data_IF_557940812330
#
_entry.id   IF_557940812330
#
_cell.length_a   1.000
_cell.length_b   1.000
_cell.length_c   1.000
_cell.angle_alpha   90.00
_cell.angle_beta   90.00
_cell.angle_gamma   90.00
#
_symmetry.space_group_name_H-M   'P 1'
#
loop_
_entity.id
_entity.type
_entity.pdbx_description
1 polymer ?
#
# COMPACT_ATOMS: atom_id res chain seq x y z
N UNK A 1 -49.47 8.16 -19.36
CA UNK A 1 -49.10 9.12 -20.33
C UNK A 1 -49.71 8.80 -22.00
N UNK A 2 -50.03 7.71 -22.12
CA UNK A 2 -50.08 7.13 -23.90
C UNK A 2 -51.94 7.78 -24.24
N UNK A 3 -52.40 8.04 -22.70
CA UNK A 3 -54.22 8.25 -23.20
C UNK A 3 -54.14 9.71 -23.66
N UNK A 4 -53.39 10.70 -23.21
CA UNK A 4 -53.65 12.44 -23.82
C UNK A 4 -53.12 12.45 -25.41
N UNK A 5 -52.47 11.17 -25.91
CA UNK A 5 -51.89 11.54 -27.20
C UNK A 5 -53.16 11.28 -27.94
N UNK A 6 -53.98 10.16 -27.48
CA UNK A 6 -54.94 9.46 -28.26
C UNK A 6 -56.24 10.86 -28.02
N UNK A 7 -56.68 11.13 -26.70
CA UNK A 7 -57.35 12.52 -26.89
C UNK A 7 -57.10 13.62 -27.96
N UNK A 8 -55.82 14.11 -28.08
CA UNK A 8 -55.06 14.86 -28.94
C UNK A 8 -54.78 14.30 -30.52
N UNK A 9 -55.38 13.36 -30.84
CA UNK A 9 -55.12 12.63 -32.46
C UNK A 9 -56.56 12.99 -33.01
N UNK A 10 -57.28 12.23 -31.47
CA UNK A 10 -59.10 12.60 -31.76
C UNK A 10 -59.88 14.31 -32.32
N UNK A 11 -58.94 15.13 -32.00
CA UNK A 11 -59.63 16.39 -32.04
C UNK A 11 -59.05 17.40 -33.39
N UNK A 12 -58.40 16.29 -34.03
CA UNK A 12 -58.11 17.17 -35.16
C UNK A 12 -58.92 16.68 -36.49
N UNK A 13 -59.62 15.89 -36.34
CA UNK A 13 -60.46 15.51 -37.79
C UNK A 13 -61.42 16.48 -38.58
N UNK A 14 -61.18 17.99 -38.16
CA UNK A 14 -62.22 19.33 -39.14
C UNK A 14 -61.05 20.19 -38.83
N UNK A 15 -60.35 19.80 -39.95
CA UNK A 15 -59.82 21.09 -40.51
C UNK A 15 -59.35 21.34 -42.17
N UNK A 16 -59.68 22.85 -42.51
CA UNK A 16 -59.47 22.59 -44.24
C UNK A 16 -58.53 22.54 -44.81
N UNK A 17 -59.11 21.67 -45.76
CA UNK A 17 -57.55 21.14 -46.60
C UNK A 17 -56.25 21.29 -46.84
N UNK A 18 -56.00 23.35 -46.24
CA UNK A 18 -55.07 23.66 -46.76
C UNK A 18 -54.26 23.59 -45.10
N UNK A 19 -54.62 23.70 -44.16
CA UNK A 19 -54.48 23.53 -42.69
C UNK A 19 -53.55 22.26 -42.06
N UNK A 20 -54.31 21.06 -42.65
CA UNK A 20 -53.98 19.78 -42.21
C UNK A 20 -52.72 19.33 -43.04
N UNK A 21 -51.88 20.00 -44.14
CA UNK A 21 -50.66 20.15 -44.65
C UNK A 21 -49.54 20.48 -43.96
N UNK A 22 -50.02 21.87 -43.43
CA UNK A 22 -49.25 22.62 -42.63
C UNK A 22 -48.60 21.52 -41.34
N UNK A 23 -49.53 21.55 -40.90
CA UNK A 23 -49.53 20.61 -39.74
C UNK A 23 -48.95 19.70 -39.57
N UNK A 24 -49.38 18.80 -40.36
CA UNK A 24 -48.11 17.53 -40.78
C UNK A 24 -46.97 17.61 -41.02
N UNK A 25 -46.58 19.03 -41.61
CA UNK A 25 -45.06 19.73 -41.87
C UNK A 25 -44.36 20.07 -40.64
N UNK A 26 -45.12 20.29 -39.79
CA UNK A 26 -44.15 21.06 -38.53
C UNK A 26 -44.78 20.09 -37.14
N UNK A 27 -45.31 18.56 -37.65
CA UNK A 27 -45.15 17.73 -36.67
C UNK A 27 -43.91 16.47 -37.17
N UNK A 28 -43.61 16.57 -38.61
CA UNK A 28 -42.57 15.56 -39.42
C UNK A 28 -41.21 16.54 -38.52
N UNK A 29 -41.49 18.17 -38.90
CA UNK A 29 -40.09 18.55 -38.76
C UNK A 29 -39.63 19.08 -37.07
N UNK A 30 -40.71 18.67 -36.04
CA UNK A 30 -40.72 18.52 -34.64
C UNK A 30 -39.95 17.26 -34.25
N UNK A 31 -40.83 16.32 -34.98
CA UNK A 31 -39.95 14.75 -35.07
C UNK A 31 -38.70 14.67 -35.56
N UNK A 32 -38.69 15.49 -36.50
CA UNK A 32 -37.05 15.56 -37.17
C UNK A 32 -35.73 16.03 -36.34
N UNK A 33 -36.33 17.00 -35.64
CA UNK A 33 -35.96 17.76 -34.87
C UNK A 33 -35.29 17.38 -33.47
N UNK A 34 -36.46 16.35 -32.69
CA UNK A 34 -36.89 15.46 -31.92
C UNK A 34 -35.68 14.55 -32.12
N UNK A 35 -35.38 13.61 -33.02
CA UNK A 35 -34.92 12.68 -33.55
C UNK A 35 -33.10 13.01 -33.98
N UNK A 36 -32.77 13.88 -34.31
CA UNK A 36 -31.42 15.05 -34.69
C UNK A 36 -30.63 15.42 -32.68
N UNK A 37 -31.87 15.67 -32.09
CA UNK A 37 -31.15 15.69 -30.41
C UNK A 37 -30.93 14.73 -30.07
N UNK A 38 -31.78 13.85 -30.08
CA UNK A 38 -31.41 12.63 -29.50
C UNK A 38 -30.48 11.61 -29.96
N UNK A 39 -30.02 11.98 -31.82
CA UNK A 39 -29.06 10.97 -32.38
C UNK A 39 -27.66 11.64 -32.18
N UNK A 40 -27.22 12.42 -31.19
CA UNK A 40 -25.51 12.97 -30.62
C UNK A 40 -25.76 12.86 -29.51
N UNK A 41 -24.44 12.35 -29.09
CA UNK A 41 -24.06 12.10 -27.51
C UNK A 41 -22.57 12.41 -27.79
N UNK A 42 -22.06 12.75 -26.39
CA UNK A 42 -20.64 13.11 -26.01
C UNK A 42 -20.03 12.44 -25.05
N UNK A 43 -19.11 12.05 -25.48
CA UNK A 43 -18.11 10.97 -25.10
C UNK A 43 -17.13 12.02 -24.36
N UNK A 44 -16.83 12.30 -22.98
CA UNK A 44 -15.97 13.26 -22.34
C UNK A 44 -14.68 12.80 -22.11
N UNK A 45 -13.64 13.98 -21.87
CA UNK A 45 -12.18 13.42 -21.72
C UNK A 45 -11.93 12.17 -20.77
N UNK A 46 -10.77 11.45 -21.27
CA UNK A 46 -10.72 10.50 -20.61
C UNK A 46 -11.80 8.77 -20.30
N UNK A 47 -12.55 9.49 -21.64
CA UNK A 47 -13.64 7.93 -21.79
C UNK A 47 -13.81 7.67 -23.15
N UNK A 48 -13.97 6.42 -23.08
CA UNK A 48 -14.13 6.18 -24.92
C UNK A 48 -15.42 5.22 -24.64
N UNK A 49 -15.99 5.24 -26.23
CA UNK A 49 -17.17 4.61 -25.87
C UNK A 49 -17.56 3.38 -27.04
N UNK A 50 -18.21 2.57 -26.97
CA UNK A 50 -18.54 1.49 -27.86
C UNK A 50 -19.89 1.38 -28.13
N UNK A 51 -20.32 0.81 -29.23
CA UNK A 51 -21.92 1.30 -29.78
C UNK A 51 -22.68 -0.32 -29.50
N UNK A 52 -23.50 -0.35 -28.45
CA UNK A 52 -24.47 -1.21 -28.88
C UNK A 52 -25.57 -1.36 -30.13
N UNK A 53 -26.04 -2.13 -30.80
CA UNK A 53 -26.67 -1.84 -32.08
C UNK A 53 -27.58 -2.86 -31.40
N UNK A 54 -28.71 -2.99 -31.44
CA UNK A 54 -30.01 -4.15 -31.58
C UNK A 54 -30.20 -4.87 -32.56
N UNK A 55 -29.64 -4.57 -33.17
CA UNK A 55 -29.71 -5.82 -35.19
C UNK A 55 -28.79 -6.31 -34.83
N UNK A 56 -27.05 -5.92 -34.80
CA UNK A 56 -26.18 -6.25 -35.28
C UNK A 56 -25.18 -6.29 -33.92
N UNK A 57 -25.65 -6.21 -32.63
CA UNK A 57 -24.65 -6.53 -31.31
C UNK A 57 -23.54 -5.35 -31.53
N UNK A 58 -22.65 -5.69 -30.63
CA UNK A 58 -21.68 -4.68 -30.24
C UNK A 58 -20.72 -4.70 -31.43
N UNK A 59 -20.57 -3.65 -31.71
CA UNK A 59 -19.65 -2.72 -33.18
C UNK A 59 -17.87 -2.84 -32.64
N UNK A 60 -17.33 -3.00 -33.26
CA UNK A 60 -15.97 -3.57 -33.02
C UNK A 60 -15.15 -1.84 -32.78
N UNK A 61 -15.96 -0.83 -33.32
CA UNK A 61 -15.65 0.80 -33.42
C UNK A 61 -15.19 1.28 -32.09
N UNK A 62 -14.16 1.72 -31.95
CA UNK A 62 -14.27 2.48 -30.57
C UNK A 62 -14.20 3.93 -30.96
N UNK A 63 -14.94 4.42 -30.58
CA UNK A 63 -15.30 5.80 -30.40
C UNK A 63 -14.49 6.96 -29.31
N UNK A 64 -13.83 7.57 -30.05
CA UNK A 64 -12.79 8.99 -29.02
C UNK A 64 -13.67 9.90 -28.08
N UNK A 65 -12.66 10.60 -27.39
CA UNK A 65 -13.89 11.94 -26.99
C UNK A 65 -13.83 12.81 -28.05
N UNK A 66 -15.47 13.32 -27.85
CA UNK A 66 -15.84 13.94 -28.71
C UNK A 66 -17.02 13.88 -29.29
N UNK A 67 -17.67 14.74 -30.34
CA UNK A 67 -18.90 14.66 -30.33
C UNK A 67 -19.49 13.42 -31.50
N UNK A 68 -20.34 12.67 -31.08
CA UNK A 68 -20.71 11.49 -32.21
C UNK A 68 -21.81 11.32 -32.58
N UNK A 69 -22.26 10.32 -33.95
CA UNK A 69 -23.71 10.46 -33.94
C UNK A 69 -24.39 8.69 -33.58
N UNK A 70 -25.39 8.83 -33.23
CA UNK A 70 -25.75 6.93 -33.25
C UNK A 70 -27.66 7.44 -33.66
N UNK A 71 -27.92 6.26 -34.05
CA UNK A 71 -29.61 6.04 -34.98
C UNK A 71 -30.08 5.56 -33.32
N UNK A 72 -31.06 6.96 -32.90
CA UNK A 72 -32.14 6.58 -31.74
C UNK A 72 -32.36 5.17 -31.65
N UNK A 73 -32.76 4.74 -30.44
CA UNK A 73 -33.71 3.70 -30.07
C UNK A 73 -33.07 2.48 -30.95
N UNK A 74 -31.92 2.34 -32.01
CA UNK A 74 -31.40 1.27 -32.61
C UNK A 74 -29.95 1.20 -31.86
N UNK A 75 -29.35 1.93 -31.50
CA UNK A 75 -28.24 2.00 -31.29
C UNK A 75 -28.07 2.74 -29.67
N UNK A 76 -27.09 2.12 -28.44
CA UNK A 76 -26.64 2.95 -27.24
C UNK A 76 -25.25 3.10 -27.24
N UNK A 77 -25.14 3.56 -26.70
CA UNK A 77 -23.44 3.77 -26.50
C UNK A 77 -23.50 3.31 -25.07
N UNK A 78 -22.61 2.73 -25.08
CA UNK A 78 -21.45 2.00 -23.51
C UNK A 78 -20.09 3.19 -23.31
N UNK A 79 -20.01 4.06 -22.62
CA UNK A 79 -18.93 4.58 -22.25
C UNK A 79 -18.19 3.90 -20.76
N UNK A 80 -16.90 4.01 -21.55
CA UNK A 80 -16.35 3.46 -20.30
C UNK A 80 -15.00 4.54 -20.31
N UNK A 81 -14.72 4.62 -18.75
CA UNK A 81 -13.68 5.28 -18.32
C UNK A 81 -12.15 4.52 -18.64
N UNK A 82 -11.39 5.55 -19.16
CA UNK A 82 -10.04 4.53 -19.51
C UNK A 82 -8.91 5.22 -18.26
N UNK A 83 -9.53 5.72 -17.57
CA UNK A 83 -8.39 6.24 -16.53
C UNK A 83 -7.83 5.04 -15.37
N UNK A 84 -7.07 5.29 -15.34
CA UNK A 84 -6.59 4.63 -14.17
C UNK A 84 -7.25 4.63 -12.36
N UNK A 85 -8.30 3.91 -11.55
CA UNK A 85 -8.85 3.81 -10.85
C UNK A 85 -8.10 2.45 -9.74
N UNK A 86 -7.79 3.00 -8.68
CA UNK A 86 -7.37 2.57 -7.67
C UNK A 86 -8.30 1.38 -6.87
N UNK A 87 -8.10 0.36 -6.63
CA UNK A 87 -8.54 -0.81 -6.10
C UNK A 87 -8.47 -1.63 -4.85
N UNK A 88 -8.61 -1.31 -3.31
CA UNK A 88 -7.96 -2.14 -2.82
C UNK A 88 -9.10 -3.27 -1.80
N UNK A 89 -8.28 -4.86 -1.57
CA UNK A 89 -8.73 -5.97 -1.19
C UNK A 89 -8.41 -6.14 0.04
N UNK A 90 -8.77 -6.44 1.01
CA UNK A 90 -8.25 -7.32 2.09
C UNK A 90 -8.65 -8.71 2.26
N UNK A 91 -8.08 -9.52 2.10
CA UNK A 91 -7.98 -10.84 2.05
C UNK A 91 -7.93 -11.39 2.57
N UNK A 92 -8.24 -12.72 3.89
CA UNK A 92 -7.33 -13.62 4.73
C UNK A 92 -7.03 -14.69 3.96
N UNK A 93 -5.80 -15.18 3.99
CA UNK A 93 -5.11 -16.39 3.22
C UNK A 93 -3.82 -16.92 4.23
N UNK A 94 -3.65 -18.31 4.10
CA UNK A 94 -2.88 -19.28 4.73
C UNK A 94 -1.84 -19.33 4.22
N UNK A 95 -1.00 -18.90 5.00
CA UNK A 95 0.91 -19.01 4.35
C UNK A 95 0.99 -20.52 4.28
N UNK A 96 2.31 -20.79 3.99
CA UNK A 96 3.12 -22.10 3.79
C UNK A 96 3.11 -23.19 5.18
N UNK A 97 3.17 -22.20 6.40
CA UNK A 97 3.34 -22.65 7.89
C UNK A 97 2.02 -22.72 8.43
N UNK A 98 0.81 -23.11 7.15
CA UNK A 98 -0.35 -22.98 8.12
C UNK A 98 -0.84 -21.72 8.76
N UNK A 99 0.05 -20.40 8.45
CA UNK A 99 -0.85 -19.43 9.43
C UNK A 99 -1.14 -18.31 8.96
N UNK A 100 -2.67 -17.98 9.13
CA UNK A 100 -3.66 -17.00 8.24
C UNK A 100 -2.59 -15.47 8.84
N UNK A 101 -2.77 -14.77 7.36
CA UNK A 101 -2.29 -13.40 7.22
C UNK A 101 -3.44 -13.01 6.64
N UNK A 102 -3.54 -11.61 7.38
CA UNK A 102 -4.81 -10.46 6.32
C UNK A 102 -3.79 -9.53 5.47
N UNK A 103 -3.67 -10.03 4.15
CA UNK A 103 -3.27 -9.11 3.42
C UNK A 103 -4.15 -8.38 2.17
N UNK A 104 -4.19 -7.19 3.02
CA UNK A 104 -4.38 -5.70 1.82
C UNK A 104 -3.72 -5.45 0.73
N UNK A 105 -4.10 -5.46 -0.43
CA UNK A 105 -3.47 -5.67 -2.04
C UNK A 105 -3.97 -4.15 -2.38
N UNK A 106 -3.52 -3.30 -3.23
CA UNK A 106 -3.88 -2.08 -3.54
C UNK A 106 -3.25 -2.12 -5.07
N UNK A 107 -4.34 -2.17 -5.95
CA UNK A 107 -4.03 -2.35 -7.18
C UNK A 107 -4.72 -1.03 -8.11
N UNK A 108 -4.01 -0.39 -9.04
CA UNK A 108 -3.81 0.47 -9.85
C UNK A 108 -4.44 0.08 -11.64
N UNK A 109 -5.64 0.03 -12.42
CA UNK A 109 -6.20 -0.63 -12.83
C UNK A 109 -6.96 0.20 -14.23
N UNK A 110 -6.78 -0.08 -14.84
CA UNK A 110 -7.41 0.44 -16.15
C UNK A 110 -7.72 -0.56 -17.14
N UNK A 111 -9.12 -0.12 -18.37
CA UNK A 111 -9.20 -1.14 -19.63
C UNK A 111 -8.46 -0.93 -20.63
N UNK A 112 -8.24 -1.67 -21.03
CA UNK A 112 -6.89 -1.62 -22.39
C UNK A 112 -8.10 -0.94 -23.60
N UNK A 113 -7.86 0.12 -23.94
CA UNK A 113 -8.86 0.71 -24.68
C UNK A 113 -8.65 0.48 -26.28
N UNK A 114 -7.71 -0.29 -26.43
CA UNK A 114 -8.06 -0.89 -28.38
C UNK A 114 -8.91 -1.86 -27.84
N UNK A 115 -9.27 -3.24 -26.97
CA UNK A 115 -9.95 -4.17 -26.53
C UNK A 115 -11.17 -4.06 -25.76
N UNK A 116 -11.78 -2.80 -25.82
CA UNK A 116 -13.48 -2.50 -24.83
C UNK A 116 -14.29 -3.51 -25.92
N UNK A 117 -14.20 -3.41 -27.10
CA UNK A 117 -15.52 -4.49 -27.50
C UNK A 117 -15.58 -5.99 -27.04
N UNK A 118 -14.64 -6.75 -26.90
CA UNK A 118 -14.08 -7.76 -26.48
C UNK A 118 -14.40 -8.03 -25.14
N UNK A 119 -13.77 -6.90 -24.23
CA UNK A 119 -13.92 -6.92 -22.61
C UNK A 119 -15.40 -6.88 -22.34
N UNK A 120 -16.34 -5.98 -22.91
CA UNK A 120 -17.47 -5.70 -22.75
C UNK A 120 -18.15 -7.17 -23.20
N UNK A 121 -17.82 -8.14 -24.03
CA UNK A 121 -18.28 -9.44 -24.85
C UNK A 121 -17.87 -10.64 -23.77
N UNK A 122 -17.47 -10.53 -22.54
CA UNK A 122 -16.62 -11.12 -21.81
C UNK A 122 -17.07 -11.00 -20.39
N UNK A 123 -17.31 -9.87 -19.97
CA UNK A 123 -16.80 -9.45 -18.62
C UNK A 123 -18.07 -8.87 -18.10
N UNK A 124 -18.57 -7.47 -19.69
CA UNK A 124 -19.44 -6.52 -19.40
C UNK A 124 -19.12 -5.24 -18.88
N UNK A 125 -19.90 -4.20 -18.28
CA UNK A 125 -19.39 -3.24 -17.67
C UNK A 125 -18.73 -2.94 -16.18
N UNK A 126 -18.88 -3.43 -15.09
CA UNK A 126 -18.58 -3.76 -14.07
C UNK A 126 -17.66 -5.12 -13.77
N UNK A 127 -16.69 -4.79 -14.62
CA UNK A 127 -14.99 -5.87 -14.64
C UNK A 127 -14.51 -5.50 -13.93
N UNK A 128 -14.04 -4.14 -12.86
CA UNK A 128 -13.38 -3.72 -12.31
C UNK A 128 -13.92 -3.67 -10.35
N UNK A 129 -15.63 -4.38 -10.25
CA UNK A 129 -16.11 -4.32 -9.34
C UNK A 129 -16.36 -6.58 -9.20
N UNK A 130 -16.33 -6.74 -10.20
CA UNK A 130 -16.69 -8.46 -10.04
C UNK A 130 -15.45 -9.21 -10.22
N UNK A 131 -15.12 -8.66 -11.77
CA UNK A 131 -13.50 -9.74 -12.10
C UNK A 131 -12.23 -9.34 -11.33
N UNK A 132 -11.88 -7.95 -11.19
CA UNK A 132 -10.53 -7.39 -10.61
C UNK A 132 -10.58 -8.14 -8.91
N UNK A 133 -11.23 -7.89 -8.52
CA UNK A 133 -11.17 -8.87 -7.14
C UNK A 133 -11.36 -10.07 -6.91
N UNK A 134 -11.63 -10.99 -7.83
CA UNK A 134 -11.71 -12.26 -7.65
C UNK A 134 -10.35 -13.00 -8.61
N UNK A 135 -9.73 -12.20 -9.50
CA UNK A 135 -8.09 -12.32 -9.96
C UNK A 135 -7.66 -11.95 -8.87
N UNK A 136 -7.73 -10.82 -8.47
CA UNK A 136 -6.59 -10.55 -6.76
C UNK A 136 -6.74 -11.52 -6.14
N UNK A 137 -8.04 -12.08 -5.83
CA UNK A 137 -7.62 -12.91 -4.61
C UNK A 137 -7.14 -14.41 -5.15
N UNK A 138 -7.75 -14.22 -6.47
CA UNK A 138 -6.76 -15.83 -6.54
C UNK A 138 -5.16 -15.97 -6.80
N UNK A 139 -4.34 -15.12 -7.40
CA UNK A 139 -3.18 -14.87 -7.61
C UNK A 139 -2.88 -14.36 -6.26
N UNK A 140 -2.96 -13.66 -5.16
CA UNK A 140 -3.19 -13.31 -3.90
C UNK A 140 -3.02 -14.44 -3.02
N UNK A 141 -3.59 -15.48 -3.11
CA UNK A 141 -3.70 -16.91 -2.48
C UNK A 141 -2.66 -18.01 -2.74
N UNK A 142 -2.66 -17.94 -4.37
CA UNK A 142 -1.63 -18.84 -4.86
C UNK A 142 -0.01 -18.10 -4.58
N UNK A 143 -0.31 -17.39 -4.51
CA UNK A 143 1.53 -16.43 -4.70
C UNK A 143 1.63 -16.81 -2.75
N UNK A 144 0.58 -16.45 -2.07
CA UNK A 144 1.22 -15.97 0.16
C UNK A 144 1.28 -17.73 0.18
N UNK A 145 0.09 -19.08 -0.06
CA UNK A 145 0.37 -20.14 0.06
C UNK A 145 1.97 -20.69 -0.21
N UNK A 146 2.86 -20.00 -0.87
CA UNK A 146 4.22 -20.58 -1.11
C UNK A 146 5.31 -19.84 0.04
N UNK A 147 5.22 -18.99 0.35
CA UNK A 147 6.03 -18.19 1.81
C UNK A 147 5.20 -18.61 2.82
N UNK A 148 6.64 -18.59 3.62
CA UNK A 148 5.98 -18.61 5.33
C UNK A 148 5.99 -17.54 5.80
N UNK A 149 4.86 -17.41 7.00
CA UNK A 149 4.83 -15.92 7.28
C UNK A 149 6.13 -15.24 7.91
N UNK A 150 6.87 -15.46 8.24
CA UNK A 150 8.03 -14.48 8.69
C UNK A 150 8.65 -14.25 7.24
N UNK A 151 8.70 -14.85 5.99
CA UNK A 151 9.33 -14.50 4.59
C UNK A 151 8.36 -13.22 4.32
N UNK A 152 6.61 -13.43 4.55
CA UNK A 152 6.12 -12.31 4.05
C UNK A 152 6.66 -10.62 4.55
N UNK A 153 7.22 -10.96 5.66
CA UNK A 153 7.53 -9.82 6.20
C UNK A 153 9.16 -9.44 5.46
N UNK A 154 10.15 -10.08 6.01
CA UNK A 154 11.54 -10.27 5.28
C UNK A 154 11.64 -9.91 3.74
N UNK A 155 11.05 -10.72 2.90
CA UNK A 155 11.16 -10.21 1.64
C UNK A 155 9.85 -10.06 1.04
N UNK A 156 9.13 -9.20 1.58
CA UNK A 156 8.08 -8.84 0.97
C UNK A 156 8.16 -7.87 -0.32
N UNK A 157 9.16 -7.18 -1.17
CA UNK A 157 9.68 -6.96 -2.10
C UNK A 157 9.74 -7.73 -3.07
N UNK A 158 10.39 -8.81 -3.15
CA UNK A 158 10.24 -10.00 -3.61
C UNK A 158 8.73 -10.38 -3.84
N UNK A 159 7.77 -10.79 -2.53
CA UNK A 159 6.62 -11.05 -2.74
C UNK A 159 5.98 -10.11 -3.60
N UNK A 160 6.05 -8.67 -3.54
CA UNK A 160 4.75 -7.82 -4.10
C UNK A 160 5.69 -7.49 -5.52
N UNK A 161 6.60 -8.12 -5.74
CA UNK A 161 6.85 -8.02 -7.55
C UNK A 161 6.44 -9.46 -8.25
N UNK A 162 6.73 -10.99 -7.57
CA UNK A 162 5.96 -11.91 -7.96
C UNK A 162 4.38 -11.49 -8.01
N UNK A 163 3.81 -11.63 -7.08
CA UNK A 163 1.83 -10.86 -7.34
C UNK A 163 1.84 -9.67 -8.36
N UNK A 164 2.47 -8.70 -8.41
CA UNK A 164 2.84 -8.11 -9.36
C UNK A 164 2.62 -8.78 -10.89
N UNK A 165 3.70 -9.65 -11.20
CA UNK A 165 3.96 -10.46 -12.52
C UNK A 165 2.97 -11.45 -12.34
N UNK A 166 2.51 -12.09 -11.81
CA UNK A 166 1.27 -12.95 -11.38
C UNK A 166 0.08 -12.42 -12.27
N UNK A 167 -0.19 -11.43 -11.49
CA UNK A 167 -1.67 -10.51 -11.53
C UNK A 167 -1.59 -9.81 -12.96
N UNK A 168 -0.58 -9.17 -13.51
CA UNK A 168 -0.35 -8.60 -14.85
C UNK A 168 -0.92 -9.52 -15.86
N UNK A 169 0.03 -11.09 -15.71
CA UNK A 169 -0.02 -12.13 -16.47
C UNK A 169 -1.54 -12.46 -16.41
N UNK A 170 -2.18 -12.26 -15.32
CA UNK A 170 -3.89 -12.98 -15.27
C UNK A 170 -4.84 -12.13 -16.26
N UNK A 171 -4.26 -10.34 -15.69
CA UNK A 171 -5.58 -9.63 -15.93
C UNK A 171 -5.35 -9.53 -17.42
N UNK A 172 -4.12 -9.87 -18.67
CA UNK A 172 -4.42 -9.49 -19.76
C UNK A 172 -4.97 -10.53 -20.22
N UNK A 173 -5.59 -11.29 -19.31
CA UNK A 173 -6.71 -12.13 -20.59
C UNK A 173 -7.93 -11.82 -19.90
N UNK A 174 -7.81 -11.18 -19.62
CA UNK A 174 -9.27 -9.76 -19.41
C UNK A 174 -9.24 -8.96 -19.79
N UNK A 175 -8.02 -8.27 -20.59
CA UNK A 175 -7.95 -7.01 -21.19
C UNK A 175 -7.58 -6.08 -20.62
N UNK A 176 -7.48 -6.09 -19.17
CA UNK A 176 -6.91 -5.49 -18.22
C UNK A 176 -5.82 -4.97 -18.01
N UNK A 177 -4.94 -3.75 -18.15
CA UNK A 177 -4.20 -3.20 -17.60
C UNK A 177 -3.84 -2.88 -16.46
N UNK A 178 -2.68 -3.38 -16.16
CA UNK A 178 -2.15 -2.76 -14.40
C UNK A 178 -1.35 -1.97 -14.43
N UNK A 179 -1.29 -0.47 -13.90
CA UNK A 179 -0.22 0.30 -13.91
C UNK A 179 0.41 0.03 -12.59
N UNK A 180 0.23 0.00 -11.13
CA UNK A 180 0.66 -0.83 -9.86
C UNK A 180 0.36 -1.37 -9.22
N UNK A 181 0.81 -2.12 -8.90
CA UNK A 181 0.67 -3.09 -7.72
C UNK A 181 1.30 -3.01 -6.09
N UNK A 182 0.52 -2.65 -5.53
CA UNK A 182 1.10 -2.84 -3.94
C UNK A 182 0.55 -3.17 -2.79
N UNK A 183 1.30 -3.69 -2.06
CA UNK A 183 1.04 -4.49 -0.80
C UNK A 183 0.69 -3.32 -0.20
N UNK A 184 -0.76 -3.09 0.53
CA UNK A 184 -0.81 -1.98 1.46
C UNK A 184 -0.36 -2.57 2.91
N UNK A 185 -0.87 -3.35 3.43
CA UNK A 185 -1.62 -4.16 4.64
C UNK A 185 -0.98 -5.22 4.83
N UNK A 186 -0.54 -6.10 6.26
CA UNK A 186 0.14 -7.25 6.97
C UNK A 186 -0.04 -7.50 7.96
N UNK A 187 -1.06 -7.91 8.35
CA UNK A 187 -1.45 -8.49 9.56
C UNK A 187 -1.36 -9.93 9.79
N UNK A 188 -1.25 -10.27 11.10
CA UNK A 188 -1.09 -12.03 11.72
C UNK A 188 -2.39 -12.00 12.49
N UNK A 189 -2.11 -13.05 12.74
CA UNK A 189 -3.18 -13.80 13.91
C UNK A 189 -2.91 -12.96 15.16
N UNK A 190 -3.71 -12.79 16.13
CA UNK A 190 -3.04 -12.37 17.52
C UNK A 190 -1.49 -13.16 18.18
N UNK A 191 -2.21 -14.39 17.90
CA UNK A 191 -1.54 -15.93 18.71
C UNK A 191 0.11 -15.91 18.33
N UNK A 192 -0.29 -15.71 16.79
CA UNK A 192 1.48 -15.86 15.72
C UNK A 192 1.88 -14.33 16.09
N UNK A 193 1.52 -13.27 16.56
CA UNK A 193 2.15 -11.95 17.00
C UNK A 193 3.12 -11.99 18.39
N UNK A 194 1.61 -12.37 19.29
CA UNK A 194 2.40 -12.59 20.67
C UNK A 194 3.69 -13.42 20.74
N UNK A 195 3.54 -14.80 19.67
CA UNK A 195 4.71 -15.91 19.92
C UNK A 195 6.18 -14.88 19.11
N UNK A 196 6.14 -14.22 18.13
CA UNK A 196 6.67 -13.47 17.66
C UNK A 196 7.66 -12.37 18.67
N UNK A 197 6.48 -11.58 19.44
CA UNK A 197 6.66 -10.69 20.41
C UNK A 197 7.72 -11.48 21.76
N UNK A 198 7.24 -12.80 22.14
CA UNK A 198 7.76 -12.88 22.94
C UNK A 198 9.17 -14.16 22.69
N UNK A 199 9.54 -14.48 21.29
CA UNK A 199 10.76 -14.79 20.49
C UNK A 199 11.62 -13.96 20.93
N UNK A 200 11.44 -12.71 20.66
CA UNK A 200 12.24 -10.86 20.30
C UNK A 200 12.72 -10.41 21.35
N UNK A 201 11.99 -10.51 22.28
CA UNK A 201 12.12 -10.46 23.81
C UNK A 201 13.14 -11.65 24.75
N UNK A 202 12.95 -12.43 24.43
CA UNK A 202 13.84 -13.99 24.42
C UNK A 202 15.47 -13.44 23.83
N UNK A 203 15.28 -13.62 22.66
CA UNK A 203 16.54 -13.15 21.79
C UNK A 203 16.89 -11.88 22.40
N UNK A 204 16.63 -10.66 22.58
CA UNK A 204 16.96 -9.38 23.07
C UNK A 204 17.60 -9.32 24.70
N UNK A 205 17.15 -10.23 25.27
CA UNK A 205 17.84 -10.83 26.52
C UNK A 205 18.53 -11.55 26.79
N UNK A 206 18.74 -12.33 25.57
CA UNK A 206 20.22 -12.93 25.99
C UNK A 206 21.39 -12.38 24.84
N UNK A 207 20.74 -11.53 23.94
CA UNK A 207 22.17 -10.53 23.31
C UNK A 207 22.14 -9.68 24.06
N UNK A 208 21.08 -9.22 25.10
CA UNK A 208 22.06 -7.99 26.74
C UNK A 208 22.37 -9.26 26.81
N UNK A 209 22.47 -10.16 27.83
CA UNK A 209 23.54 -10.75 28.60
C UNK A 209 24.83 -11.54 27.97
N UNK A 210 24.74 -11.20 26.40
CA UNK A 210 26.18 -11.59 25.39
C UNK A 210 26.50 -10.44 26.13
N UNK A 211 26.09 -8.98 25.59
CA UNK A 211 26.74 -7.72 25.36
C UNK A 211 27.78 -7.42 26.79
N UNK A 212 26.40 -8.04 28.21
CA UNK A 212 26.87 -7.61 29.39
C UNK A 212 28.08 -8.37 29.71
N UNK A 213 28.70 -9.82 29.19
CA UNK A 213 29.33 -10.50 29.63
C UNK A 213 30.39 -9.81 29.05
N UNK A 214 30.29 -9.37 27.46
CA UNK A 214 31.59 -8.85 26.11
C UNK A 214 32.22 -7.61 27.04
N UNK A 215 31.20 -6.77 27.54
CA UNK A 215 31.59 -5.63 28.25
C UNK A 215 32.20 -5.76 29.69
N UNK A 216 32.16 -7.10 30.56
CA UNK A 216 32.59 -7.09 31.47
C UNK A 216 33.77 -7.35 31.35
N UNK A 217 34.54 -8.44 30.20
CA UNK A 217 35.43 -8.64 29.83
C UNK A 217 36.36 -7.62 29.08
N UNK A 218 35.71 -6.79 28.87
CA UNK A 218 36.43 -5.76 28.21
C UNK A 218 36.75 -4.48 29.09
N UNK A 219 35.51 -4.33 30.46
CA UNK A 219 36.36 -3.57 31.71
C UNK A 219 37.49 -4.07 32.59
N UNK A 220 37.45 -5.62 32.49
CA UNK A 220 38.69 -6.09 32.81
C UNK A 220 39.93 -6.00 32.44
N UNK A 221 40.11 -6.30 30.74
CA UNK A 221 41.10 -6.27 29.95
C UNK A 221 41.61 -4.94 30.21
N UNK A 222 40.89 -3.68 30.22
CA UNK A 222 41.17 -2.43 30.42
C UNK A 222 41.64 -1.81 31.92
N UNK A 223 40.77 -2.52 32.88
CA UNK A 223 41.65 -2.55 34.14
C UNK A 223 43.16 -3.18 34.22
N UNK A 224 43.54 -4.61 33.62
CA UNK A 224 44.86 -5.09 33.96
C UNK A 224 45.64 -4.02 33.04
N UNK A 225 45.68 -3.47 31.64
CA UNK A 225 46.12 -2.50 30.88
C UNK A 225 46.34 -1.28 31.92
N UNK A 226 45.81 -0.84 32.13
CA UNK A 226 45.62 0.25 32.99
C UNK A 226 46.53 -0.19 34.23
N UNK A 227 46.36 -0.89 35.28
CA UNK A 227 47.57 -1.61 36.05
C UNK A 227 48.92 -1.74 35.89
N UNK A 228 48.61 -2.72 34.52
CA UNK A 228 49.97 -2.44 34.02
C UNK A 228 50.97 -1.60 33.62
N UNK A 229 50.21 0.09 32.98
CA UNK A 229 50.88 1.19 32.53
C UNK A 229 51.33 1.86 34.30
N UNK A 230 50.45 1.79 35.32
CA UNK A 230 50.54 2.58 36.29
C UNK A 230 51.50 1.96 37.11
N UNK A 231 51.86 0.43 36.92
CA UNK A 231 52.99 -0.13 37.53
C UNK A 231 54.43 0.00 36.81
N UNK A 232 54.35 0.07 35.44
CA UNK A 232 55.51 0.17 34.49
C UNK A 232 55.35 1.75 34.68
N UNK A 233 54.88 2.59 34.71
CA UNK A 233 55.25 4.35 35.31
C UNK A 233 55.83 4.51 36.55
N UNK A 234 55.10 3.73 37.42
CA UNK A 234 55.64 3.44 39.13
C UNK A 234 57.59 3.37 38.60
N UNK A 235 57.66 2.02 37.99
CA UNK A 235 59.37 1.42 38.04
C UNK A 235 60.05 2.40 37.31
N UNK A 236 59.77 3.12 35.93
CA UNK A 236 60.19 4.18 35.50
C UNK A 236 60.21 5.24 36.43
N UNK A 237 59.61 6.18 37.00
CA UNK A 237 59.98 6.60 37.88
C UNK A 237 60.67 6.63 39.13
N UNK A 238 60.73 5.31 39.84
CA UNK A 238 61.73 5.20 40.68
C UNK A 238 63.32 4.72 40.11
N UNK A 239 62.97 4.62 38.86
CA UNK A 239 64.46 4.47 38.16
C UNK A 239 65.12 5.69 38.33
N UNK A 240 64.22 6.86 37.23
CA UNK A 240 64.46 8.05 37.21
C UNK A 240 64.89 8.81 38.44
N UNK A 241 64.29 8.49 39.56
CA UNK A 241 64.37 9.11 40.95
C UNK A 241 65.59 8.64 41.43
N UNK A 242 66.28 7.32 41.19
CA UNK A 242 67.65 6.58 41.62
C UNK A 242 68.70 7.01 41.04
N UNK A 243 68.27 7.54 39.76
CA UNK A 243 69.75 8.07 38.98
C UNK A 243 69.87 9.44 38.73
N UNK A 244 68.92 10.42 39.74
CA UNK A 244 69.13 11.90 39.71
C UNK A 244 70.03 12.13 41.02
N UNK A 245 71.44 12.49 40.55
CA UNK A 245 72.07 13.15 41.84
C UNK A 245 71.48 13.83 42.27
N UNK A 246 70.16 14.65 42.39
CA UNK A 246 69.38 15.67 43.74
C UNK A 246 69.06 14.86 44.74
N UNK A 247 69.36 14.38 45.32
CA UNK A 247 68.66 13.49 46.12
C UNK A 247 68.29 14.58 47.41
N UNK A 248 66.74 15.04 47.40
CA UNK A 248 66.43 16.15 48.86
C UNK A 248 66.07 14.98 49.66
N UNK A 249 66.61 14.55 50.83
CA UNK A 249 66.14 13.90 51.99
C UNK A 249 65.30 14.66 52.95
N UNK A 250 63.88 14.75 52.42
CA UNK A 250 62.54 14.72 53.31
C UNK A 250 62.26 14.17 54.59
N UNK A 251 63.14 15.05 55.65
CA UNK A 251 62.64 14.46 57.02
C UNK A 251 61.22 14.15 56.87
N UNK A 252 60.88 12.51 57.94
CA UNK A 252 59.69 11.88 57.90
C UNK A 252 58.48 13.52 58.61
N UNK A 253 59.50 13.87 59.56
CA UNK A 253 57.94 14.83 59.89
C UNK A 253 57.68 15.86 59.07
N UNK A 254 58.11 16.69 58.17
CA UNK A 254 57.19 17.04 57.07
C UNK A 254 56.51 16.55 56.14
N UNK A 255 56.14 15.62 56.17
CA UNK A 255 54.74 14.59 55.57
C UNK A 255 53.93 14.31 56.55
N UNK A 256 53.02 15.02 56.99
CA UNK A 256 51.88 15.41 57.88
C UNK A 256 50.73 15.03 57.04
N UNK A 257 50.55 13.71 56.40
CA UNK A 257 49.35 13.69 55.36
C UNK A 257 48.13 13.54 56.95
N UNK A 258 47.61 14.73 56.78
CA UNK A 258 46.13 14.83 57.20
C UNK A 258 45.42 13.70 56.67
N UNK A 259 45.37 12.15 57.34
CA UNK A 259 44.41 11.36 57.39
C UNK A 259 43.11 12.56 57.68
N UNK A 260 41.93 12.88 57.21
CA UNK A 260 40.45 12.93 58.00
C UNK A 260 39.87 11.70 58.33
N UNK A 261 39.85 11.83 59.29
CA UNK A 261 38.88 10.09 59.56
C UNK A 261 38.39 10.24 59.04
N UNK A 262 37.97 8.65 58.52
CA UNK A 262 36.13 8.85 57.96
C UNK A 262 35.32 8.56 58.72
N UNK A 263 35.26 8.93 59.60
CA UNK A 263 34.21 8.93 61.28
C UNK A 263 33.53 9.98 60.58
N UNK A 264 33.57 11.07 59.85
CA UNK A 264 32.40 12.25 59.47
C UNK A 264 31.47 11.98 58.13
N UNK A 265 31.84 10.95 57.32
CA UNK A 265 30.97 10.51 56.35
C UNK A 265 30.09 9.41 56.76
N UNK A 266 30.11 8.69 57.46
CA UNK A 266 28.55 7.95 58.08
C UNK A 266 27.44 9.41 59.00
N UNK A 267 27.75 10.50 58.92
CA UNK A 267 26.68 11.33 59.40
C UNK A 267 25.89 11.86 58.37
N UNK A 268 26.45 12.12 57.65
CA UNK A 268 25.35 12.53 56.20
C UNK A 268 25.21 11.79 55.27
N UNK A 269 25.24 10.81 55.58
CA UNK A 269 24.39 9.36 54.61
C UNK A 269 23.11 9.15 55.61
N UNK A 270 23.02 9.43 56.59
CA UNK A 270 21.67 9.47 57.14
C UNK A 270 21.14 10.35 57.86
N UNK A 271 21.22 11.37 56.97
CA UNK A 271 20.81 12.61 57.27
C UNK A 271 19.82 12.82 55.87
N UNK A 272 20.25 12.43 54.59
CA UNK A 272 19.75 12.04 53.14
C UNK A 272 18.49 10.90 53.40
N UNK A 273 18.10 9.93 54.78
CA UNK A 273 17.19 9.10 54.40
C UNK A 273 15.78 9.69 55.30
N UNK A 274 16.04 10.59 55.90
CA UNK A 274 14.49 11.12 56.51
C UNK A 274 13.97 12.56 55.63
N UNK A 275 14.27 12.83 54.44
CA UNK A 275 13.17 13.82 53.51
C UNK A 275 12.52 12.94 52.59
#
# INVERSE_FOLDING_TARGET
MADKFTEFAGRMGKAPKGVGTGLKFLVAAAAAAYGIKESVYTVEGGHRAIIFSRIGGIQNNIYTEGLHFRIPWFQYPIIYDIRSKPRKIISPTGSKDLQMVNIGLRVLARPQATMLPDMYRKLGLDFDERVLPSIMNEVLKSVVAQFNASQLITMRQEVSLLIRRQLTDRAKDFFIILDDVSITDLSFGREYTAAIEAKQVAQQEAQRAHYQVEKAIQERQQKIVQAEGEAKAATLISFDISNSQNMVFLDAGALMLNVRDTDDIEDDLQGAKKK
#
